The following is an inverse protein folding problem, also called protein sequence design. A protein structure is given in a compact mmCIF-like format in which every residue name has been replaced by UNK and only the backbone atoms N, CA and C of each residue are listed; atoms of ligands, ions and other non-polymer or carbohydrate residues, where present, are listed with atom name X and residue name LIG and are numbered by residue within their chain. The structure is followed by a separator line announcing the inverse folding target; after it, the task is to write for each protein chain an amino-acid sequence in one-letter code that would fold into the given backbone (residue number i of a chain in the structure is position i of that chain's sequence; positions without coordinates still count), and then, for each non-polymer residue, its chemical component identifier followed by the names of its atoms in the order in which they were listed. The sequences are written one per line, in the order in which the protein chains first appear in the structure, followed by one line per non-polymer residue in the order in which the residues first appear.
data_IF_141004217849
#
_entry.id   IF_141004217849
#
_cell.length_a   1.000
_cell.length_b   1.000
_cell.length_c   1.000
_cell.angle_alpha   90.00
_cell.angle_beta   90.00
_cell.angle_gamma   90.00
#
_symmetry.space_group_name_H-M   'P 1'
#
loop_
_entity.id
_entity.type
_entity.pdbx_description
1 polymer ?
#
# COMPACT_ATOMS: atom_id res chain seq x y z
N UNK A 1 -33.59 -19.68 -16.17
CA UNK A 1 -32.45 -20.24 -15.65
C UNK A 1 -31.65 -18.97 -15.58
N UNK A 2 -31.46 -19.29 -13.95
CA UNK A 2 -30.45 -18.21 -13.35
C UNK A 2 -29.63 -19.22 -12.34
N UNK A 3 -28.54 -19.01 -12.75
CA UNK A 3 -27.24 -19.97 -12.33
C UNK A 3 -26.54 -18.93 -10.96
N UNK A 4 -27.27 -18.69 -9.96
CA UNK A 4 -26.47 -18.06 -8.64
C UNK A 4 -25.17 -18.69 -8.35
N UNK A 5 -24.13 -17.67 -8.84
CA UNK A 5 -22.32 -18.10 -8.30
C UNK A 5 -22.76 -18.00 -6.29
N UNK A 6 -22.82 -19.00 -5.60
CA UNK A 6 -22.29 -18.63 -4.35
C UNK A 6 -20.95 -19.06 -3.78
N UNK A 7 -20.50 -18.23 -3.49
CA UNK A 7 -18.82 -18.34 -3.19
C UNK A 7 -19.11 -18.53 -1.90
N UNK A 8 -19.26 -20.03 -1.30
CA UNK A 8 -18.86 -20.96 -0.23
C UNK A 8 -17.42 -21.22 -0.49
N UNK A 9 -16.62 -20.60 -0.14
CA UNK A 9 -14.99 -21.13 0.58
C UNK A 9 -14.45 -20.89 1.69
N UNK A 10 -14.46 -21.94 2.30
CA UNK A 10 -14.23 -21.74 3.57
C UNK A 10 -12.62 -21.02 3.99
N UNK A 11 -12.46 -20.01 4.42
CA UNK A 11 -11.00 -19.45 4.34
C UNK A 11 -10.51 -19.78 6.17
N UNK A 12 -10.05 -20.57 5.77
CA UNK A 12 -8.92 -21.40 6.93
C UNK A 12 -8.32 -20.40 7.57
N UNK A 13 -8.71 -19.95 8.80
CA UNK A 13 -7.58 -18.71 10.09
C UNK A 13 -8.37 -17.48 9.66
N UNK A 14 -9.30 -17.29 10.29
CA UNK A 14 -9.92 -15.44 10.10
C UNK A 14 -8.98 -14.36 9.92
N UNK A 15 -8.64 -13.68 8.69
CA UNK A 15 -8.27 -12.28 9.01
C UNK A 15 -9.08 -12.02 10.28
N UNK A 16 -8.56 -11.24 11.38
CA UNK A 16 -8.67 -10.89 12.86
C UNK A 16 -8.63 -9.04 12.09
N UNK A 17 -10.03 -9.19 11.78
CA UNK A 17 -10.50 -7.50 11.67
C UNK A 17 -9.94 -6.89 13.47
N UNK A 18 -8.73 -6.01 13.39
CA UNK A 18 -8.52 -5.44 14.77
C UNK A 18 -9.38 -4.03 14.03
N UNK A 19 -10.85 -3.84 14.42
CA UNK A 19 -11.84 -2.52 14.37
C UNK A 19 -11.25 -2.56 15.87
N UNK A 20 -10.35 -1.81 16.04
CA UNK A 20 -9.88 -1.63 17.45
C UNK A 20 -10.84 -1.09 18.61
N UNK A 21 -12.07 -1.31 19.23
CA UNK A 21 -12.75 -1.00 20.06
C UNK A 21 -11.83 -0.94 21.72
N UNK A 22 -10.84 -1.27 21.79
CA UNK A 22 -9.93 -1.39 22.89
C UNK A 22 -9.57 -0.05 22.88
N UNK A 23 -10.00 0.77 24.03
CA UNK A 23 -9.42 2.25 25.06
C UNK A 23 -7.73 2.16 24.11
N UNK A 24 -7.55 3.50 23.67
CA UNK A 24 -6.53 4.50 22.86
C UNK A 24 -5.41 4.61 24.09
N UNK A 25 -4.36 4.40 23.73
CA UNK A 25 -2.74 5.44 24.49
C UNK A 25 -2.38 6.22 23.70
N UNK A 26 -2.72 7.56 23.80
CA UNK A 26 -2.46 8.29 23.15
C UNK A 26 -0.54 8.33 23.03
N UNK A 27 0.52 8.06 22.09
CA UNK A 27 1.72 8.13 22.53
C UNK A 27 2.21 9.73 21.80
N UNK A 28 3.14 9.96 22.75
CA UNK A 28 3.39 11.49 22.59
C UNK A 28 4.88 11.45 22.20
N UNK A 29 5.11 10.04 21.07
CA UNK A 29 6.51 10.36 21.16
C UNK A 29 6.75 10.74 19.50
N UNK A 30 7.92 11.36 19.16
CA UNK A 30 8.97 12.26 18.16
C UNK A 30 8.18 10.83 16.65
N UNK A 31 7.67 11.08 15.96
CA UNK A 31 7.32 9.73 14.25
C UNK A 31 8.53 8.90 14.24
N UNK A 32 8.38 7.81 13.85
CA UNK A 32 9.58 7.35 12.82
C UNK A 32 9.53 7.96 11.46
N UNK A 33 10.81 7.97 11.69
CA UNK A 33 11.01 8.33 10.01
C UNK A 33 10.09 7.37 8.31
N UNK A 34 9.53 6.29 9.05
CA UNK A 34 8.40 5.60 8.22
C UNK A 34 7.27 7.10 8.30
N UNK A 35 6.46 7.17 10.04
CA UNK A 35 5.52 7.01 10.15
C UNK A 35 5.87 9.02 9.55
N UNK A 36 6.67 9.44 9.56
CA UNK A 36 7.26 10.97 9.07
C UNK A 36 6.94 10.68 7.77
N UNK A 37 7.78 9.93 6.76
CA UNK A 37 7.03 9.77 5.26
C UNK A 37 5.53 9.44 5.18
N UNK A 38 5.09 8.89 5.35
CA UNK A 38 3.32 9.11 5.29
C UNK A 38 2.92 10.57 5.68
N UNK A 39 3.56 11.04 7.06
CA UNK A 39 2.75 12.16 7.54
C UNK A 39 2.74 13.29 6.39
N UNK A 40 3.73 13.46 5.95
CA UNK A 40 4.48 14.57 5.12
C UNK A 40 3.84 14.12 3.50
N UNK A 41 4.21 13.09 3.02
CA UNK A 41 3.28 12.67 1.85
C UNK A 41 1.79 13.00 1.89
N UNK A 42 1.25 12.23 2.68
CA UNK A 42 -0.32 12.94 3.07
C UNK A 42 -0.54 14.13 3.22
N UNK A 43 0.13 14.82 3.98
CA UNK A 43 0.04 16.70 4.04
C UNK A 43 0.21 17.49 2.83
N UNK A 44 1.81 16.54 1.99
CA UNK A 44 1.47 17.44 0.64
C UNK A 44 0.14 17.42 -0.25
N UNK A 45 -0.64 16.34 -0.79
CA UNK A 45 -1.36 15.90 -1.47
C UNK A 45 -2.97 16.69 -0.80
N UNK A 46 -3.12 16.45 0.59
CA UNK A 46 -4.58 16.91 1.22
C UNK A 46 -5.58 15.68 0.88
N UNK A 47 -5.23 14.72 0.74
CA UNK A 47 -5.91 13.65 0.31
C UNK A 47 -7.01 13.39 1.59
N UNK A 48 -8.03 13.32 1.73
CA UNK A 48 -9.13 13.12 2.69
C UNK A 48 -9.86 12.60 2.47
N UNK A 49 -10.15 12.09 1.08
CA UNK A 49 -11.08 10.89 0.66
C UNK A 49 -10.58 9.46 0.53
N UNK A 50 -9.73 9.28 1.52
CA UNK A 50 -9.09 8.03 1.12
C UNK A 50 -8.61 6.65 1.82
N UNK A 51 -8.90 5.26 1.68
CA UNK A 51 -8.38 4.64 2.92
C UNK A 51 -7.32 4.59 3.14
N UNK A 52 -6.50 4.35 3.84
CA UNK A 52 -5.05 3.73 3.42
C UNK A 52 -4.99 2.44 4.21
N UNK A 53 -4.26 2.13 3.57
CA UNK A 53 -4.08 0.17 3.92
C UNK A 53 -2.26 0.36 4.32
N UNK A 54 -2.48 -0.67 5.54
CA UNK A 54 -1.23 -1.00 5.84
C UNK A 54 -1.44 -2.62 6.24
N UNK A 55 -0.53 -3.08 5.73
CA UNK A 55 -0.58 -4.56 5.90
C UNK A 55 0.52 -5.12 6.93
N UNK A 56 0.66 -6.10 7.53
CA UNK A 56 1.56 -6.99 8.06
C UNK A 56 1.19 -8.64 8.17
N UNK A 57 2.03 -8.86 7.15
CA UNK A 57 2.72 -10.10 7.29
C UNK A 57 1.74 -11.23 8.21
N UNK A 58 1.06 -11.81 6.93
CA UNK A 58 -0.08 -12.82 7.67
C UNK A 58 -0.69 -13.01 9.22
N UNK A 59 -0.61 -11.54 9.58
CA UNK A 59 -0.86 -11.28 10.90
C UNK A 59 -2.60 -10.42 11.23
N UNK A 60 -2.72 -9.94 10.02
CA UNK A 60 -3.96 -8.87 9.94
C UNK A 60 -3.97 -8.05 8.93
N UNK A 61 -5.17 -7.34 8.43
CA UNK A 61 -5.03 -6.22 7.58
C UNK A 61 -5.60 -4.86 8.53
N UNK A 62 -5.39 -3.80 8.13
CA UNK A 62 -5.17 -2.89 8.67
C UNK A 62 -5.26 -1.38 7.97
N UNK A 63 -6.78 -1.45 7.90
CA UNK A 63 -6.98 0.08 6.91
C UNK A 63 -7.99 0.85 7.73
N UNK A 64 -7.85 2.60 7.24
CA UNK A 64 -7.91 3.26 8.01
C UNK A 64 -8.75 4.21 7.01
N UNK A 65 -9.74 5.22 6.97
CA UNK A 65 -10.00 6.12 6.21
C UNK A 65 -9.65 7.55 6.38
N UNK A 66 -8.78 8.23 5.67
CA UNK A 66 -8.03 9.29 5.86
C UNK A 66 -9.08 10.22 5.93
N UNK A 67 -10.54 10.50 6.03
CA UNK A 67 -10.98 11.60 6.65
C UNK A 67 -10.93 11.26 8.07
N UNK A 68 -10.85 10.23 9.08
CA UNK A 68 -11.07 9.74 9.88
C UNK A 68 -9.57 10.79 10.91
N UNK A 69 -8.79 11.23 10.10
CA UNK A 69 -7.87 12.31 10.34
C UNK A 69 -6.51 11.22 10.63
N UNK A 70 -5.22 12.43 10.54
CA UNK A 70 -4.29 12.07 11.04
C UNK A 70 -3.79 11.36 12.00
N UNK A 71 -4.24 11.24 13.15
CA UNK A 71 -4.45 10.94 14.51
C UNK A 71 -4.63 9.19 14.11
N UNK A 72 -5.55 8.68 13.48
CA UNK A 72 -6.22 7.84 13.26
C UNK A 72 -5.00 6.56 12.47
N UNK A 73 -4.70 7.51 11.50
CA UNK A 73 -3.52 7.13 10.76
C UNK A 73 -2.60 6.42 11.02
N UNK A 74 -2.07 7.79 12.09
CA UNK A 74 -1.04 7.27 13.30
C UNK A 74 -0.78 5.90 13.83
N UNK A 75 -2.16 5.77 14.56
CA UNK A 75 -2.49 4.69 15.30
C UNK A 75 -2.42 3.29 14.78
N UNK A 76 -2.92 3.62 13.45
CA UNK A 76 -3.09 2.05 12.33
C UNK A 76 -1.52 1.67 11.69
N UNK A 77 -1.06 2.49 11.97
CA UNK A 77 0.32 2.34 11.53
C UNK A 77 1.10 2.05 12.57
N UNK A 78 1.01 2.38 13.79
CA UNK A 78 1.80 2.02 14.88
C UNK A 78 1.39 0.39 15.41
N UNK A 79 -0.14 0.63 15.37
CA UNK A 79 -0.59 -0.99 15.57
C UNK A 79 0.15 -2.05 14.67
N UNK A 80 -0.15 -2.13 13.10
CA UNK A 80 0.32 -2.56 11.92
C UNK A 80 2.11 -2.74 12.77
N UNK A 81 2.84 -2.51 12.78
CA UNK A 81 4.09 -2.04 13.39
C UNK A 81 4.39 -2.93 14.34
N UNK A 82 3.54 -2.99 15.79
CA UNK A 82 3.60 -4.03 16.70
C UNK A 82 3.02 -5.27 16.65
N UNK A 83 2.48 -5.19 15.53
CA UNK A 83 1.55 -6.64 15.30
C UNK A 83 2.68 -7.38 14.06
N UNK A 84 3.19 -6.75 13.70
CA UNK A 84 4.11 -7.64 12.68
C UNK A 84 5.05 -8.17 12.82
N UNK A 85 5.94 -8.87 12.38
CA UNK A 85 7.17 -9.50 12.78
C UNK A 85 8.18 -8.91 12.67
N UNK A 86 8.27 -7.72 11.41
CA UNK A 86 9.90 -6.86 11.49
C UNK A 86 10.88 -7.52 10.48
N UNK A 87 10.22 -8.73 9.50
CA UNK A 87 11.35 -9.09 8.94
C UNK A 87 10.74 -8.67 7.11
N UNK A 88 12.04 -9.15 6.30
CA UNK A 88 11.54 -8.57 4.97
C UNK A 88 10.98 -9.58 4.14
N UNK A 89 9.94 -10.25 4.90
CA UNK A 89 9.34 -11.55 4.13
C UNK A 89 8.03 -11.22 3.52
N UNK A 90 7.97 -11.59 2.08
CA UNK A 90 7.20 -11.17 1.38
C UNK A 90 5.37 -10.67 1.86
N UNK A 91 4.97 -9.63 1.69
CA UNK A 91 3.51 -9.54 2.22
C UNK A 91 2.37 -9.28 1.72
N UNK A 92 1.47 -9.22 2.18
CA UNK A 92 -0.37 -9.80 1.77
C UNK A 92 -0.58 -7.99 1.15
N UNK A 93 0.03 -6.98 0.82
CA UNK A 93 -0.24 -5.76 -0.23
C UNK A 93 -1.53 -6.08 -1.07
N UNK A 94 -1.24 -7.21 -1.47
CA UNK A 94 -2.48 -7.39 -3.16
C UNK A 94 -3.65 -7.48 -1.82
N UNK A 95 -3.74 -8.47 -1.44
CA UNK A 95 -5.35 -9.04 -0.75
C UNK A 95 -5.63 -7.87 0.25
N UNK A 96 -4.89 -6.88 0.95
CA UNK A 96 -5.15 -5.73 1.80
C UNK A 96 -5.80 -5.09 1.31
N UNK A 97 -5.12 -4.37 -0.21
CA UNK A 97 -6.17 -3.65 -1.25
C UNK A 97 -7.50 -4.41 -1.47
N UNK A 98 -7.04 -5.44 -1.93
CA UNK A 98 -9.11 -6.32 -2.11
C UNK A 98 -9.77 -5.89 -1.03
N UNK A 99 -8.96 -6.39 0.18
CA UNK A 99 -10.26 -6.45 1.18
C UNK A 99 -10.69 -4.67 1.44
N UNK A 100 -9.57 -3.62 1.36
CA UNK A 100 -10.35 -2.36 1.83
C UNK A 100 -11.04 -1.93 0.36
N UNK A 101 -11.01 -2.07 -0.45
CA UNK A 101 -11.83 -1.99 -1.82
C UNK A 101 -13.24 -2.51 -1.30
N UNK A 102 -13.23 -3.78 -1.31
CA UNK A 102 -14.81 -4.33 -0.82
C UNK A 102 -15.46 -3.55 0.29
N UNK A 103 -14.75 -3.32 1.36
CA UNK A 103 -15.25 -2.43 2.35
C UNK A 103 -15.61 -0.72 2.53
N UNK A 104 -14.90 -0.48 1.10
CA UNK A 104 -15.06 0.48 1.07
C UNK A 104 -15.33 0.98 -0.73
N UNK A 105 -16.46 -0.08 -0.74
CA UNK A 105 -17.39 0.59 -2.32
C UNK A 105 -17.13 2.30 -2.59
N UNK A 106 -17.09 3.42 -2.35
CA UNK A 106 -17.26 4.62 -2.38
C UNK A 106 -15.96 5.15 -2.04
N UNK A 107 -15.16 4.61 -1.73
CA UNK A 107 -13.63 5.19 -2.25
C UNK A 107 -13.25 5.37 -3.60
N UNK A 108 -12.46 6.41 -3.86
CA UNK A 108 -12.34 7.22 -5.23
C UNK A 108 -10.63 5.97 -5.43
N UNK A 109 -10.08 6.44 -4.65
CA UNK A 109 -8.90 5.60 -4.74
C UNK A 109 -8.35 5.40 -3.24
N UNK A 110 -7.27 4.28 -3.37
CA UNK A 110 -6.77 3.35 -1.93
C UNK A 110 -5.17 3.89 -1.82
N UNK A 111 -4.72 4.59 -0.70
CA UNK A 111 -3.82 4.55 -0.20
C UNK A 111 -3.28 3.21 -0.16
N UNK A 112 -1.86 3.04 -0.47
CA UNK A 112 -0.92 1.63 0.10
C UNK A 112 0.25 1.95 0.65
N UNK A 113 0.19 2.13 2.08
CA UNK A 113 1.20 2.24 2.54
C UNK A 113 2.63 1.07 2.65
N UNK A 114 3.50 0.92 2.30
CA UNK A 114 4.56 0.08 1.65
C UNK A 114 5.77 0.13 2.44
N UNK A 115 6.28 -0.90 3.17
CA UNK A 115 7.48 -1.08 3.56
C UNK A 115 8.22 -1.37 2.11
N UNK A 116 9.54 -0.40 1.79
CA UNK A 116 10.14 -0.71 0.54
C UNK A 116 11.37 -1.98 0.77
N UNK A 117 11.19 -2.41 1.95
CA UNK A 117 12.26 -3.94 2.32
C UNK A 117 11.44 -4.95 1.53
N UNK A 118 9.79 -4.74 1.94
CA UNK A 118 8.88 -5.99 1.93
C UNK A 118 8.69 -6.50 0.50
N UNK A 119 8.54 -7.22 -0.39
CA UNK A 119 8.05 -7.82 -2.07
C UNK A 119 6.66 -8.08 -1.31
N UNK A 120 5.63 -7.37 -2.09
CA UNK A 120 4.01 -7.75 -2.40
C UNK A 120 3.98 -9.21 -2.85
N UNK A 121 3.88 -10.31 -2.01
CA UNK A 121 2.96 -11.52 -2.43
C UNK A 121 1.84 -11.57 -3.21
N UNK A 122 1.29 -12.44 -4.04
CA UNK A 122 0.41 -12.74 -4.76
C UNK A 122 0.04 -11.58 -5.88
N UNK A 123 0.83 -10.77 -6.34
CA UNK A 123 0.81 -10.52 -7.26
C UNK A 123 -0.38 -10.69 -8.58
N UNK A 124 -0.27 -11.73 -8.76
CA UNK A 124 -1.59 -12.54 -9.75
C UNK A 124 -3.12 -11.76 -9.27
N UNK A 125 -3.43 -11.96 -8.19
CA UNK A 125 -4.33 -11.21 -7.99
C UNK A 125 -4.92 -9.48 -8.13
N UNK A 126 -3.82 -8.90 -8.22
CA UNK A 126 -3.62 -7.00 -8.63
C UNK A 126 -4.73 -7.38 -10.21
N UNK A 127 -4.90 -7.94 -10.39
CA UNK A 127 -5.76 -8.02 -11.86
C UNK A 127 -7.49 -7.65 -11.19
N UNK A 128 -7.51 -8.14 -10.06
CA UNK A 128 -8.90 -7.94 -8.94
C UNK A 128 -9.26 -6.19 -8.74
N UNK A 129 -8.06 -5.79 -8.39
CA UNK A 129 -8.23 -4.10 -8.42
C UNK A 129 -8.33 -3.38 -9.17
N UNK A 130 -9.24 -2.74 -9.05
CA UNK A 130 -10.34 -1.90 -10.17
C UNK A 130 -9.96 -0.48 -9.98
N UNK A 131 -9.66 0.05 -8.73
CA UNK A 131 -9.32 1.60 -8.65
C UNK A 131 -7.77 2.06 -8.80
N UNK A 132 -7.48 2.73 -9.24
CA UNK A 132 -6.00 3.70 -8.70
C UNK A 132 -5.97 3.46 -7.74
N UNK A 133 -4.50 2.58 -7.21
CA UNK A 133 -3.38 2.81 -6.20
C UNK A 133 -2.56 3.45 -5.90
N UNK A 134 -2.55 4.28 -4.59
CA UNK A 134 -1.46 5.55 -4.64
C UNK A 134 -0.66 4.87 -3.43
N UNK A 135 0.45 4.37 -4.63
CA UNK A 135 1.59 3.48 -3.43
C UNK A 135 2.32 4.28 -2.75
N UNK A 136 2.69 4.79 -1.49
CA UNK A 136 3.70 5.57 -0.49
C UNK A 136 4.35 4.70 0.26
N UNK A 137 5.52 4.51 -0.44
CA UNK A 137 6.93 4.06 -0.19
C UNK A 137 7.81 4.33 1.50
N UNK A 138 7.54 3.39 2.38
CA UNK A 138 8.12 3.73 3.58
C UNK A 138 10.00 2.81 3.60
N UNK A 139 10.68 2.99 4.32
CA UNK A 139 12.12 2.69 4.53
C UNK A 139 12.77 3.02 3.11
N UNK A 140 12.59 3.88 2.58
CA UNK A 140 13.79 4.33 1.16
C UNK A 140 14.20 5.35 2.19
N UNK A 141 15.59 4.50 1.92
CA UNK A 141 17.26 5.62 2.80
C UNK A 141 17.88 6.20 1.40
N UNK A 142 18.74 7.18 2.22
CA UNK A 142 19.79 7.51 0.77
C UNK A 142 20.39 6.38 -0.08
N UNK A 143 20.48 6.13 -1.04
CA UNK A 143 21.42 5.44 -1.71
C UNK A 143 20.93 3.91 -1.91
N UNK A 144 19.25 4.26 -1.85
CA UNK A 144 18.70 3.17 -1.85
C UNK A 144 17.62 2.93 -3.18
N UNK A 145 17.09 2.09 -3.52
CA UNK A 145 16.50 1.46 -4.83
C UNK A 145 15.27 1.29 -4.31
N UNK A 146 13.59 1.44 -5.24
CA UNK A 146 12.47 1.54 -4.75
C UNK A 146 12.21 -0.10 -4.91
N UNK A 147 11.26 -0.99 -4.36
CA UNK A 147 10.89 -2.52 -4.92
C UNK A 147 10.35 -2.02 -5.80
N UNK A 148 10.63 -2.73 -7.36
CA UNK A 148 9.82 -2.91 -8.40
C UNK A 148 8.63 -3.51 -8.66
N UNK A 149 8.53 -4.03 -7.64
CA UNK A 149 6.81 -4.60 -7.35
C UNK A 149 5.96 -3.59 -6.90
N UNK A 150 6.27 -2.63 -6.06
CA UNK A 150 5.44 -1.30 -5.56
C UNK A 150 5.14 -0.49 -6.60
N UNK A 151 6.54 -0.21 -8.30
CA UNK A 151 6.03 0.49 -9.36
C UNK A 151 4.99 -0.68 -10.42
N UNK A 152 5.08 -1.80 -10.16
CA UNK A 152 3.80 -2.44 -10.60
C UNK A 152 3.07 -2.56 -10.64
N UNK A 153 2.24 -2.47 -9.00
CA UNK A 153 1.02 -1.91 -8.31
C UNK A 153 0.53 -0.92 -8.67
N UNK A 154 1.29 0.47 -8.74
CA UNK A 154 0.86 1.92 -9.23
C UNK A 154 0.66 1.89 -10.84
N UNK A 155 1.18 1.28 -11.44
CA UNK A 155 1.14 1.57 -12.81
C UNK A 155 0.41 0.83 -13.17
N UNK A 156 -0.06 -0.92 -12.65
CA UNK A 156 -1.39 -1.75 -13.82
C UNK A 156 -2.31 -1.15 -12.65
N UNK A 157 -2.67 -0.44 -11.98
CA UNK A 157 -4.02 0.70 -11.24
C UNK A 157 -4.06 1.40 -12.11
N UNK A 158 -3.30 2.05 -12.81
CA UNK A 158 -3.50 3.44 -13.33
C UNK A 158 -3.36 4.63 -12.29
N UNK A 159 -2.45 3.86 -10.86
CA UNK A 159 -2.43 4.76 -9.99
C UNK A 159 -0.77 5.95 -9.94
N UNK A 160 0.06 5.41 -8.45
CA UNK A 160 0.26 6.71 -8.33
C UNK A 160 1.37 6.42 -7.72
N UNK A 161 2.97 6.70 -7.56
CA UNK A 161 3.63 6.13 -6.54
C UNK A 161 4.43 7.38 -5.59
N UNK A 162 4.38 7.39 -4.88
CA UNK A 162 5.40 8.63 -3.67
C UNK A 162 6.00 7.95 -2.58
N UNK A 163 7.33 9.06 -3.17
CA UNK A 163 8.36 8.95 -1.61
C UNK A 163 8.01 10.08 -0.77
N UNK A 164 9.11 9.99 -0.05
CA UNK A 164 9.44 11.60 0.83
C UNK A 164 9.61 12.55 -0.39
N UNK A 165 10.43 12.42 -0.78
CA UNK A 165 11.34 13.77 -1.94
C UNK A 165 10.05 13.24 -2.73
N UNK A 166 9.66 12.58 -3.37
CA UNK A 166 8.93 11.97 -5.12
C UNK A 166 7.78 11.63 -5.62
N UNK A 167 6.59 12.13 -6.24
CA UNK A 167 5.71 11.78 -6.82
C UNK A 167 5.43 11.23 -8.23
N UNK A 168 5.35 10.12 -8.34
CA UNK A 168 5.01 9.67 -9.92
C UNK A 168 3.88 9.66 -10.06
N UNK A 169 3.23 10.57 -10.83
CA UNK A 169 1.56 10.60 -11.02
C UNK A 169 1.35 10.09 -12.39
N UNK A 170 2.45 9.82 -13.38
CA UNK A 170 1.61 9.60 -14.73
C UNK A 170 2.35 7.98 -15.38
N UNK A 171 2.40 7.07 -14.19
CA UNK A 171 3.09 5.76 -14.39
C UNK A 171 2.45 5.23 -15.52
N UNK A 172 0.60 5.57 -16.15
CA UNK A 172 -0.57 4.78 -16.88
C UNK A 172 -0.29 5.58 -18.23
N UNK A 173 0.68 6.20 -18.10
CA UNK A 173 1.03 6.89 -19.91
C UNK A 173 2.50 5.91 -20.20
N UNK A 174 3.26 5.01 -19.71
CA UNK A 174 4.55 4.78 -19.87
C UNK A 174 4.24 3.28 -20.73
N UNK A 175 5.06 3.20 -22.01
CA UNK A 175 4.97 2.57 -23.05
C UNK A 175 6.06 1.61 -22.57
N UNK A 176 6.40 0.19 -23.49
CA UNK A 176 7.46 -0.69 -22.87
C UNK A 176 8.80 -0.47 -23.59
N UNK A 177 9.80 0.08 -22.91
CA UNK A 177 10.72 0.40 -23.23
C UNK A 177 11.03 1.74 -22.69
N UNK A 178 10.06 2.34 -21.56
CA UNK A 178 10.92 3.71 -21.29
C UNK A 178 11.15 3.42 -20.13
N UNK A 179 11.47 4.20 -19.64
CA UNK A 179 12.38 4.54 -18.14
C UNK A 179 12.25 5.38 -17.39
N UNK A 180 12.53 5.02 -15.97
CA UNK A 180 12.18 5.88 -15.11
C UNK A 180 13.12 6.08 -13.79
N UNK A 181 13.68 6.93 -13.29
CA UNK A 181 14.63 7.52 -12.32
C UNK A 181 13.33 7.22 -10.76
N UNK A 182 14.03 6.72 -10.16
CA UNK A 182 12.92 6.39 -8.85
C UNK A 182 14.29 6.21 -7.01
N UNK A 183 14.48 6.80 -6.49
CA UNK A 183 15.27 7.01 -5.78
C UNK A 183 16.92 6.65 -6.36
N UNK A 184 17.65 5.58 -6.24
CA UNK A 184 18.53 5.83 -6.83
C UNK A 184 18.74 4.60 -7.92
N UNK A 185 17.51 4.32 -7.90
CA UNK A 185 17.01 3.28 -9.51
C UNK A 185 16.69 3.68 -10.49
N UNK A 186 17.08 3.43 -11.20
CA UNK A 186 16.44 3.19 -12.77
C UNK A 186 15.75 2.32 -12.87
N UNK A 187 14.71 2.18 -13.86
CA UNK A 187 13.65 1.55 -14.30
C UNK A 187 13.61 1.68 -15.56
N UNK A 188 13.13 -0.11 -16.12
CA UNK A 188 12.70 0.08 -17.33
C UNK A 188 11.10 -0.77 -17.44
N UNK A 189 9.95 -0.09 -17.96
CA UNK A 189 8.91 -1.10 -18.04
C UNK A 189 9.47 -2.03 -19.22
N UNK A 190 8.95 -2.81 -18.72
CA UNK A 190 8.70 -4.30 -19.91
C UNK A 190 7.45 -4.93 -20.01
N UNK A 191 7.51 -5.77 -20.78
CA UNK A 191 5.77 -6.65 -20.69
C UNK A 191 5.81 -7.10 -19.88
N UNK A 192 6.36 -7.45 -18.64
CA UNK A 192 5.80 -8.61 -17.65
C UNK A 192 6.00 -7.27 -16.08
N UNK A 193 5.97 -5.72 -16.27
CA UNK A 193 6.38 -4.76 -15.62
C UNK A 193 7.78 -3.95 -15.81
N UNK A 194 7.97 -3.56 -14.36
CA UNK A 194 9.17 -2.77 -13.99
C UNK A 194 10.30 -3.65 -13.90
N UNK A 195 11.15 -3.37 -14.51
CA UNK A 195 12.89 -4.15 -14.01
C UNK A 195 14.09 -2.89 -13.69
N UNK A 196 14.51 -3.41 -12.50
CA UNK A 196 15.47 -2.20 -12.57
C UNK A 196 16.74 -2.49 -12.90
N UNK A 197 17.16 -1.39 -14.23
CA UNK A 197 18.52 -1.66 -14.73
C UNK A 197 19.37 -0.81 -14.67
N UNK A 198 19.69 0.34 -13.62
CA UNK A 198 20.54 0.78 -13.16
C UNK A 198 20.41 0.83 -11.07
#
# INVERSE_FOLDING_TARGET
MHVGIGCSGTYGEAATVVTTTRAFQTSTTTPSADEQTVIDVLNRHNWTDIAAVIDVTGRGIYSVYANEGMTKVKEILNTAKRNGGGGDTPENDIEAIIYTLSTCSTCKNVIHIADNGATPRDMILLNQVTKPIKVVVCKLGENSFVNPKLLDIAYKTGGSLHTLDMDIETLGSFEVGDTIKVGDGTYRLTVNGFVRVA
#
